data_IF_775908992136
#
_entry.id   IF_775908992136
#
_cell.length_a   1.000
_cell.length_b   1.000
_cell.length_c   1.000
_cell.angle_alpha   90.00
_cell.angle_beta   90.00
_cell.angle_gamma   90.00
#
_symmetry.space_group_name_H-M   'P 1'
#
loop_
_entity.id
_entity.type
_entity.pdbx_description
1 polymer ?
#
# COMPACT_ATOMS: atom_id res chain seq x y z
N UNK A 1 4.36 0.27 7.07
CA UNK A 1 3.23 0.86 7.89
C UNK A 1 2.14 1.48 6.51
N UNK A 2 0.84 1.00 6.49
CA UNK A 2 -0.07 1.21 5.72
C UNK A 2 -0.71 2.33 6.47
N UNK A 3 -1.23 3.47 5.73
CA UNK A 3 -2.30 4.51 5.97
C UNK A 3 -3.48 4.76 4.97
N UNK A 4 -4.42 4.80 4.93
CA UNK A 4 -5.75 5.63 4.10
C UNK A 4 -5.71 6.48 4.41
N UNK A 5 -5.63 7.46 3.58
CA UNK A 5 -6.41 8.76 3.26
C UNK A 5 -7.95 9.19 2.67
N UNK A 6 -8.65 9.47 3.66
CA UNK A 6 -10.11 9.89 3.02
C UNK A 6 -9.68 11.40 2.71
N UNK A 7 -10.36 11.41 1.02
CA UNK A 7 -9.80 12.55 -0.04
C UNK A 7 -11.59 13.70 0.18
N UNK A 8 -12.13 13.78 0.95
CA UNK A 8 -13.29 14.54 0.53
C UNK A 8 -13.67 15.43 -0.19
N UNK A 9 -12.35 16.16 -0.82
CA UNK A 9 -11.62 17.18 -1.64
C UNK A 9 -11.39 16.73 -2.95
N UNK A 10 -11.37 15.80 -3.27
CA UNK A 10 -10.57 15.13 -4.54
C UNK A 10 -11.25 13.82 -5.05
N UNK A 11 -12.27 14.54 -5.97
CA UNK A 11 -12.94 14.10 -7.37
C UNK A 11 -12.72 12.59 -7.66
N UNK A 12 -11.53 12.83 -8.04
CA UNK A 12 -10.88 11.63 -9.06
C UNK A 12 -9.97 10.31 -7.93
N UNK A 13 -9.97 10.55 -6.93
CA UNK A 13 -9.28 9.42 -5.59
C UNK A 13 -10.00 10.23 -4.20
N UNK A 14 -10.87 9.29 -3.67
CA UNK A 14 -11.47 9.29 -2.61
C UNK A 14 -11.12 8.88 -1.59
N UNK A 15 -10.02 7.54 -1.95
CA UNK A 15 -9.59 6.81 -0.94
C UNK A 15 -7.88 6.94 -1.60
N UNK A 16 -6.96 7.47 -0.64
CA UNK A 16 -5.67 7.48 -0.97
C UNK A 16 -4.89 6.26 -0.09
N UNK A 17 -4.40 5.66 -0.50
CA UNK A 17 -4.10 4.49 -0.12
C UNK A 17 -1.94 4.80 -0.02
N UNK A 18 -1.73 4.77 1.45
CA UNK A 18 0.04 4.69 1.35
C UNK A 18 0.73 3.71 1.79
N UNK A 19 1.76 3.17 1.04
CA UNK A 19 2.15 2.06 2.15
C UNK A 19 3.93 2.04 1.82
N UNK A 20 4.26 2.69 3.13
CA UNK A 20 5.71 2.57 3.96
C UNK A 20 6.48 0.98 3.92
N UNK A 21 7.51 1.03 3.30
CA UNK A 21 8.58 -0.11 3.63
C UNK A 21 9.66 0.22 4.47
N UNK A 22 9.93 -0.14 5.76
CA UNK A 22 11.09 -0.35 6.29
C UNK A 22 12.30 0.57 5.78
N UNK A 23 12.52 -0.22 4.33
CA UNK A 23 13.81 -0.43 3.76
C UNK A 23 13.28 -0.04 2.54
N UNK A 24 11.99 0.08 1.95
CA UNK A 24 11.81 0.41 0.27
C UNK A 24 10.97 1.92 0.41
N UNK A 25 11.02 2.01 -0.98
CA UNK A 25 10.05 3.58 -2.04
C UNK A 25 8.80 3.50 -1.14
N UNK A 26 8.32 4.47 -0.74
CA UNK A 26 7.07 4.84 -0.41
C UNK A 26 5.93 4.51 -1.49
N UNK A 27 4.88 3.83 -1.53
CA UNK A 27 3.71 3.49 -2.49
C UNK A 27 2.54 4.21 -2.40
N UNK A 28 2.21 4.91 -3.65
CA UNK A 28 0.61 5.74 -3.25
C UNK A 28 -0.53 5.14 -4.41
N UNK A 29 -1.28 4.51 -4.22
CA UNK A 29 -2.42 4.66 -4.97
C UNK A 29 -3.81 4.92 -4.46
N UNK A 30 -4.48 5.00 -6.05
CA UNK A 30 -5.81 5.89 -5.16
C UNK A 30 -7.02 5.48 -5.93
N UNK A 31 -8.02 5.34 -4.97
CA UNK A 31 -8.91 4.29 -4.75
C UNK A 31 -10.49 4.96 -5.18
N UNK A 32 -11.68 4.53 -5.56
CA UNK A 32 -12.92 5.03 -5.42
C UNK A 32 -13.40 4.35 -4.06
N UNK A 33 -13.59 3.35 -3.58
CA UNK A 33 -13.92 2.63 -2.60
C UNK A 33 -12.76 2.46 -1.20
N UNK A 34 -12.62 2.47 0.12
CA UNK A 34 -11.88 2.41 1.11
C UNK A 34 -11.94 0.97 1.20
N UNK A 35 -12.63 -0.04 1.04
CA UNK A 35 -11.99 -1.92 1.12
C UNK A 35 -11.45 -1.97 0.21
N UNK A 36 -11.21 -1.22 -1.06
CA UNK A 36 -10.26 -1.27 -2.39
C UNK A 36 -9.20 -0.95 -1.74
N UNK A 37 -9.02 0.23 -1.49
CA UNK A 37 -7.53 1.04 -0.75
C UNK A 37 -7.03 -0.24 0.29
N UNK A 38 -7.77 -0.42 0.74
CA UNK A 38 -7.44 -1.50 1.78
C UNK A 38 -7.00 -2.63 1.74
N UNK A 39 -7.51 -3.43 0.69
CA UNK A 39 -7.02 -4.82 0.13
C UNK A 39 -6.34 -4.96 -0.35
N UNK A 40 -5.98 -3.63 -1.65
CA UNK A 40 -4.58 -2.66 -2.66
C UNK A 40 -3.32 -3.37 -1.23
N UNK A 41 -3.34 -2.31 -0.16
CA UNK A 41 -2.56 -1.89 0.91
C UNK A 41 -2.05 -3.10 0.95
N UNK A 42 -2.89 -3.86 1.88
CA UNK A 42 -2.28 -5.04 2.68
C UNK A 42 -1.93 -6.29 1.56
N UNK A 43 -2.59 -6.02 0.11
CA UNK A 43 -1.91 -7.38 -0.58
C UNK A 43 -0.23 -6.74 -1.47
N UNK A 44 -0.23 -5.55 -1.34
CA UNK A 44 0.95 -5.09 -1.66
C UNK A 44 2.21 -5.40 -0.61
N UNK A 45 1.28 -4.78 0.40
CA UNK A 45 2.67 -5.12 1.58
C UNK A 45 2.96 -6.64 2.10
N UNK A 46 1.68 -7.24 2.08
CA UNK A 46 2.36 -9.09 1.54
C UNK A 46 3.61 -9.10 0.73
N UNK A 47 2.89 -8.58 -0.03
CA UNK A 47 3.84 -8.99 -1.94
C UNK A 47 5.78 -8.55 -1.45
N UNK A 48 5.64 -7.72 -0.82
CA UNK A 48 7.03 -6.81 -0.47
C UNK A 48 7.96 -7.66 0.54
N UNK A 49 6.85 -8.18 1.35
CA UNK A 49 7.49 -8.54 2.70
C UNK A 49 7.65 -10.22 2.43
N UNK A 50 6.89 -10.74 1.77
CA UNK A 50 7.44 -12.26 0.55
C UNK A 50 8.70 -11.64 0.15
N UNK A 51 8.54 -11.10 -0.95
CA UNK A 51 10.15 -11.13 -1.83
C UNK A 51 11.32 -10.97 -0.55
N UNK A 52 10.65 -10.03 -0.06
CA UNK A 52 12.13 -9.69 0.98
C UNK A 52 12.09 -11.21 1.68
N UNK A 53 11.74 -11.53 2.39
CA UNK A 53 12.00 -13.67 2.92
C UNK A 53 12.84 -14.13 2.01
N UNK A 54 11.96 -14.12 0.96
CA UNK A 54 12.99 -14.90 -0.25
C UNK A 54 14.30 -14.31 0.04
N UNK A 55 14.31 -13.18 -0.78
CA UNK A 55 16.00 -12.43 -0.49
C UNK A 55 16.63 -12.80 0.18
N UNK A 56 15.82 -12.83 1.65
CA UNK A 56 17.01 -12.92 3.00
C UNK A 56 17.39 -14.31 2.65
N UNK A 57 16.50 -15.64 2.43
CA UNK A 57 16.59 -16.68 2.34
C UNK A 57 17.58 -17.73 1.40
N UNK A 58 17.28 -16.58 0.51
CA UNK A 58 18.44 -16.92 -0.44
C UNK A 58 19.49 -16.24 -0.92
N UNK A 59 20.40 -15.69 0.36
CA UNK A 59 21.76 -15.15 0.62
C UNK A 59 22.35 -16.06 1.49
#
# INVERSE_FOLDING_TARGET
MVFIKDQKENSDCHYEAHVWFSNHSHQCGCFAVKAAAEKWASWLQKKIVTRDMFKAAHK
#
